data_IF_468410240953
#
_entry.id   IF_468410240953
#
_cell.length_a   1.000
_cell.length_b   1.000
_cell.length_c   1.000
_cell.angle_alpha   90.00
_cell.angle_beta   90.00
_cell.angle_gamma   90.00
#
_symmetry.space_group_name_H-M   'P 1'
#
loop_
_entity.id
_entity.type
_entity.pdbx_description
1 polymer ?
#
# COMPACT_ATOMS: atom_id res chain seq x y z
N UNK A 1 3.83 -21.59 -42.76
CA UNK A 1 5.30 -20.77 -42.15
C UNK A 1 4.73 -20.34 -40.66
N UNK A 2 5.06 -21.10 -39.62
CA UNK A 2 4.26 -20.43 -38.42
C UNK A 2 5.67 -19.48 -38.16
N UNK A 3 5.15 -18.25 -37.45
CA UNK A 3 6.40 -17.21 -36.92
C UNK A 3 6.93 -18.17 -35.82
N UNK A 4 7.85 -18.14 -35.77
CA UNK A 4 9.05 -18.92 -34.86
C UNK A 4 9.23 -17.60 -33.37
N UNK A 5 7.82 -18.22 -32.37
CA UNK A 5 8.07 -17.48 -31.63
C UNK A 5 9.32 -17.07 -30.54
N UNK A 6 10.37 -16.55 -30.99
CA UNK A 6 11.68 -15.77 -30.21
C UNK A 6 10.70 -15.65 -28.97
N UNK A 7 11.16 -16.67 -27.69
CA UNK A 7 10.53 -16.45 -26.24
C UNK A 7 11.40 -14.80 -26.11
N UNK A 8 10.46 -13.74 -25.73
CA UNK A 8 11.47 -12.87 -25.98
C UNK A 8 11.22 -12.89 -24.15
N UNK A 9 12.25 -11.95 -23.02
CA UNK A 9 12.49 -12.67 -21.84
C UNK A 9 11.25 -11.83 -21.26
N UNK A 10 10.61 -11.63 -20.29
CA UNK A 10 9.31 -10.99 -19.62
C UNK A 10 10.13 -9.91 -19.17
N UNK A 11 10.42 -8.91 -19.51
CA UNK A 11 11.19 -7.63 -19.00
C UNK A 11 10.52 -7.10 -17.94
N UNK A 12 9.46 -7.46 -18.18
CA UNK A 12 8.52 -6.57 -17.22
C UNK A 12 8.60 -7.30 -15.40
N UNK A 13 8.68 -8.69 -15.82
CA UNK A 13 9.01 -9.99 -14.42
C UNK A 13 10.56 -9.88 -14.14
N UNK A 14 11.50 -9.45 -15.11
CA UNK A 14 13.02 -9.43 -14.69
C UNK A 14 12.98 -7.67 -13.97
N UNK A 15 12.41 -6.94 -14.18
CA UNK A 15 12.11 -5.80 -13.72
C UNK A 15 12.18 -5.56 -12.28
N UNK A 16 10.68 -6.22 -12.37
CA UNK A 16 9.90 -6.73 -10.46
C UNK A 16 11.14 -7.34 -9.76
N UNK A 17 11.68 -8.48 -10.42
CA UNK A 17 12.76 -9.28 -9.49
C UNK A 17 14.11 -8.41 -9.40
N UNK A 18 14.08 -6.87 -9.82
CA UNK A 18 15.45 -6.07 -9.65
C UNK A 18 15.29 -5.32 -8.36
N UNK A 19 13.98 -4.76 -8.51
CA UNK A 19 13.40 -4.25 -7.40
C UNK A 19 13.41 -4.92 -6.60
N UNK A 20 12.38 -5.84 -6.24
CA UNK A 20 12.35 -6.63 -4.85
C UNK A 20 13.87 -6.91 -4.81
N UNK A 21 15.15 -7.39 -5.32
CA UNK A 21 16.25 -7.23 -5.00
C UNK A 21 16.65 -5.82 -3.99
N UNK A 22 16.49 -5.33 -4.48
CA UNK A 22 17.07 -3.62 -4.07
C UNK A 22 16.39 -3.37 -2.77
N UNK A 23 14.95 -3.79 -2.58
CA UNK A 23 14.23 -3.89 -1.15
C UNK A 23 13.87 -4.90 -0.42
N UNK A 24 15.30 -5.53 -0.79
CA UNK A 24 15.22 -7.12 -0.16
C UNK A 24 15.43 -6.62 1.79
N UNK A 25 16.26 -5.75 2.11
CA UNK A 25 16.72 -5.38 3.67
C UNK A 25 15.09 -4.45 3.83
N UNK A 26 14.51 -3.97 3.13
CA UNK A 26 12.70 -3.68 3.50
C UNK A 26 12.01 -5.13 3.86
N UNK A 27 11.92 -5.74 3.01
CA UNK A 27 11.39 -7.43 3.04
C UNK A 27 11.87 -7.81 4.22
N UNK A 28 13.16 -8.49 4.37
CA UNK A 28 13.40 -8.81 5.81
C UNK A 28 12.94 -7.95 6.98
N UNK A 29 13.16 -6.77 7.10
CA UNK A 29 12.77 -5.92 8.42
C UNK A 29 11.14 -5.65 8.32
N UNK A 30 10.31 -6.17 7.34
CA UNK A 30 8.80 -6.27 7.51
C UNK A 30 8.87 -7.93 7.95
N UNK A 31 9.40 -8.31 7.81
CA UNK A 31 9.48 -10.13 8.34
C UNK A 31 9.34 -9.79 10.17
N UNK A 32 10.84 -9.37 10.24
CA UNK A 32 11.23 -9.19 11.44
C UNK A 32 9.93 -8.49 12.38
N UNK A 33 9.03 -7.37 11.88
CA UNK A 33 8.57 -6.68 12.33
C UNK A 33 7.20 -7.47 12.69
N UNK A 34 7.05 -7.91 11.57
CA UNK A 34 5.53 -9.16 11.77
C UNK A 34 5.23 -10.41 12.82
N UNK A 35 6.94 -10.53 13.09
CA UNK A 35 6.83 -11.86 13.91
C UNK A 35 7.21 -11.33 15.17
N UNK A 36 7.36 -9.88 15.48
CA UNK A 36 7.17 -9.52 17.09
C UNK A 36 6.14 -9.85 18.21
N UNK A 37 6.59 -10.92 18.95
CA UNK A 37 5.07 -11.02 20.02
C UNK A 37 4.36 -12.64 19.60
N UNK A 38 5.04 -12.98 17.87
CA UNK A 38 4.47 -14.41 17.99
C UNK A 38 4.90 -15.29 19.21
N UNK A 39 5.86 -14.81 19.82
CA UNK A 39 6.35 -15.92 21.36
C UNK A 39 5.57 -15.77 22.50
N UNK A 40 4.91 -14.45 22.60
CA UNK A 40 3.59 -14.28 23.66
C UNK A 40 2.70 -15.19 23.06
N UNK A 41 2.41 -15.52 21.99
CA UNK A 41 1.21 -16.59 21.46
C UNK A 41 0.87 -17.90 22.52
N UNK A 42 -0.22 -17.97 22.59
CA UNK A 42 -0.54 -19.52 23.07
C UNK A 42 0.17 -20.41 22.03
N UNK A 43 0.38 -21.51 22.43
CA UNK A 43 0.66 -22.39 21.38
C UNK A 43 -0.38 -23.58 21.24
N UNK A 44 -0.27 -23.79 20.09
CA UNK A 44 -1.94 -25.17 19.70
C UNK A 44 -1.29 -26.09 18.93
N UNK A 45 -1.82 -26.72 18.41
CA UNK A 45 -1.74 -27.95 18.08
C UNK A 45 -2.66 -28.95 17.38
N UNK A 46 -3.03 -29.44 16.10
CA UNK A 46 -3.67 -30.67 15.66
C UNK A 46 -3.24 -32.04 15.94
N UNK A 47 -3.55 -32.04 16.75
CA UNK A 47 -4.22 -33.89 17.16
C UNK A 47 -5.64 -34.62 16.45
N UNK A 48 -5.16 -35.48 15.49
CA UNK A 48 -6.30 -36.47 15.19
C UNK A 48 -7.49 -35.51 14.67
N UNK A 49 -6.73 -34.28 13.89
CA UNK A 49 -8.31 -33.14 13.31
C UNK A 49 -8.57 -32.11 14.49
N UNK A 50 -8.26 -32.04 15.86
CA UNK A 50 -8.69 -31.61 16.43
C UNK A 50 -7.64 -30.45 16.89
N UNK A 51 -7.52 -29.00 16.68
CA UNK A 51 -7.44 -28.25 17.80
C UNK A 51 -7.06 -28.15 19.11
N UNK A 52 -6.01 -28.55 19.69
CA UNK A 52 -5.92 -28.59 20.99
C UNK A 52 -4.77 -27.58 21.72
N UNK A 53 -5.25 -26.65 22.78
CA UNK A 53 -3.84 -25.80 22.93
C UNK A 53 -3.00 -26.51 24.05
N UNK A 54 -1.64 -26.56 23.82
CA UNK A 54 -0.43 -27.01 24.53
C UNK A 54 -0.53 -26.75 26.41
N UNK A 55 -0.99 -25.51 26.59
CA UNK A 55 -1.01 -24.83 27.69
C UNK A 55 0.33 -23.89 27.65
N UNK A 56 1.09 -23.89 27.22
CA UNK A 56 2.09 -22.80 26.98
C UNK A 56 2.23 -22.19 25.66
N UNK A 57 3.36 -21.03 25.82
CA UNK A 57 3.19 -20.09 24.56
C UNK A 57 4.37 -20.67 23.58
N UNK A 58 4.29 -19.64 22.13
CA UNK A 58 5.17 -20.51 21.60
C UNK A 58 6.72 -20.34 21.58
N UNK A 59 6.87 -19.14 22.36
CA UNK A 59 8.51 -18.16 22.97
C UNK A 59 8.68 -19.44 23.91
N UNK A 60 7.92 -20.21 24.66
CA UNK A 60 8.20 -21.10 26.19
C UNK A 60 9.12 -22.02 25.47
N UNK A 61 7.81 -22.87 24.11
CA UNK A 61 8.40 -23.92 23.50
C UNK A 61 9.92 -23.92 22.66
N UNK A 62 10.05 -22.61 21.84
CA UNK A 62 11.11 -22.28 21.72
C UNK A 62 12.16 -22.64 21.82
N UNK A 63 12.17 -21.86 23.36
CA UNK A 63 13.32 -21.23 24.24
C UNK A 63 13.40 -22.63 24.49
N UNK A 64 12.87 -23.75 24.73
CA UNK A 64 13.08 -25.28 25.54
C UNK A 64 13.63 -26.18 24.21
N UNK A 65 13.36 -25.66 22.69
CA UNK A 65 14.08 -26.32 22.06
C UNK A 65 12.80 -27.32 21.23
N UNK A 66 11.36 -27.02 21.74
CA UNK A 66 10.38 -27.83 21.52
C UNK A 66 9.56 -27.45 20.21
N UNK A 67 9.38 -28.42 19.74
CA UNK A 67 8.88 -28.38 18.12
C UNK A 67 7.58 -27.52 18.66
N UNK A 68 7.29 -26.79 17.09
CA UNK A 68 6.25 -25.34 16.82
C UNK A 68 4.90 -26.09 16.19
N UNK A 69 5.42 -26.67 15.11
CA UNK A 69 4.55 -27.23 14.13
C UNK A 69 4.22 -28.55 14.60
N UNK A 70 3.11 -29.47 14.53
CA UNK A 70 2.67 -30.26 14.16
C UNK A 70 2.80 -31.50 12.91
N UNK A 71 2.54 -32.72 12.93
CA UNK A 71 3.21 -33.77 12.01
C UNK A 71 1.95 -33.53 10.63
N UNK A 72 0.66 -32.80 11.26
CA UNK A 72 -0.62 -32.63 10.54
C UNK A 72 -0.53 -31.08 9.75
N UNK A 73 0.10 -30.25 10.09
CA UNK A 73 -0.42 -28.70 9.79
C UNK A 73 0.59 -28.05 9.05
N UNK A 74 1.94 -28.53 9.12
CA UNK A 74 2.95 -27.49 8.31
C UNK A 74 2.64 -27.51 6.74
N UNK A 75 3.30 -26.58 6.18
CA UNK A 75 3.10 -26.06 4.34
C UNK A 75 4.64 -27.88 3.98
N UNK A 76 4.07 -28.40 3.17
CA UNK A 76 5.32 -29.19 2.94
C UNK A 76 6.27 -28.65 1.82
N UNK A 77 5.74 -27.55 1.15
CA UNK A 77 6.58 -26.15 0.74
C UNK A 77 7.57 -25.62 1.50
N UNK A 78 7.54 -25.51 2.47
CA UNK A 78 8.60 -25.03 3.73
C UNK A 78 9.18 -26.11 4.22
N UNK A 79 8.65 -27.46 4.27
CA UNK A 79 10.06 -28.53 4.62
C UNK A 79 10.26 -28.57 5.67
N UNK A 80 11.07 -28.87 6.50
CA UNK A 80 11.57 -29.79 7.65
C UNK A 80 12.14 -28.27 8.73
N UNK A 81 11.87 -28.10 9.13
CA UNK A 81 12.16 -26.68 10.29
C UNK A 81 12.98 -27.00 11.22
N UNK A 82 13.81 -26.34 10.98
CA UNK A 82 14.32 -26.41 13.23
C UNK A 82 13.49 -26.09 14.55
N UNK A 83 13.36 -26.81 15.41
CA UNK A 83 12.94 -26.55 16.77
C UNK A 83 12.98 -25.05 16.99
N UNK A 84 11.91 -24.28 17.43
CA UNK A 84 12.27 -23.00 17.52
C UNK A 84 12.49 -21.71 16.55
N UNK A 85 12.63 -22.05 15.02
CA UNK A 85 13.02 -21.29 14.21
C UNK A 85 11.83 -21.05 14.18
N UNK A 86 12.24 -19.13 13.40
CA UNK A 86 11.33 -18.86 12.55
C UNK A 86 10.69 -19.34 11.25
N UNK A 87 11.12 -19.91 10.61
CA UNK A 87 10.69 -21.11 10.08
C UNK A 87 9.23 -22.57 10.22
N UNK A 88 10.02 -22.63 11.76
CA UNK A 88 9.22 -23.61 12.74
C UNK A 88 7.84 -23.07 13.27
N UNK A 89 8.02 -21.56 13.47
CA UNK A 89 6.86 -20.83 13.77
C UNK A 89 5.77 -20.48 12.74
N UNK A 90 6.68 -20.04 11.29
CA UNK A 90 5.38 -20.55 9.79
C UNK A 90 4.54 -21.77 10.24
N UNK A 91 5.42 -22.56 10.31
CA UNK A 91 4.85 -23.84 10.51
C UNK A 91 3.51 -24.38 11.18
N UNK A 92 3.45 -23.51 12.28
CA UNK A 92 2.46 -23.17 13.44
C UNK A 92 0.82 -23.80 13.30
N UNK A 93 0.10 -23.55 13.69
CA UNK A 93 -0.94 -22.74 13.90
C UNK A 93 -1.78 -22.08 15.11
N UNK A 94 -2.52 -20.94 15.06
CA UNK A 94 -3.04 -20.21 15.81
C UNK A 94 -4.38 -20.52 15.91
N UNK A 95 -4.82 -19.93 17.05
CA UNK A 95 -5.86 -20.26 18.12
C UNK A 95 -7.33 -20.62 17.08
N UNK A 96 -7.11 -20.01 16.03
CA UNK A 96 -8.26 -20.49 14.87
C UNK A 96 -7.82 -21.87 14.09
N UNK A 97 -6.51 -22.35 14.38
CA UNK A 97 -6.22 -23.55 13.16
C UNK A 97 -5.85 -22.86 12.26
N UNK A 98 -5.43 -21.78 11.75
CA UNK A 98 -5.11 -21.10 10.83
C UNK A 98 -3.71 -21.43 10.71
N UNK A 99 -2.60 -21.81 9.90
CA UNK A 99 -1.09 -21.65 9.62
C UNK A 99 -0.61 -20.38 9.59
N UNK A 100 0.33 -19.70 10.46
CA UNK A 100 1.34 -18.78 10.42
C UNK A 100 1.94 -18.58 9.20
N UNK A 101 2.50 -19.69 8.63
CA UNK A 101 2.03 -19.39 6.57
C UNK A 101 1.71 -18.60 5.90
N UNK A 102 0.38 -19.19 5.65
CA UNK A 102 -0.69 -18.63 5.26
C UNK A 102 -0.92 -16.94 5.45
N UNK A 103 -0.85 -16.82 7.06
CA UNK A 103 -1.21 -15.02 7.18
C UNK A 103 -0.06 -14.37 7.01
N UNK A 104 1.53 -14.61 7.19
CA UNK A 104 2.22 -14.37 6.99
C UNK A 104 2.39 -13.92 5.52
N UNK A 105 2.07 -14.91 4.40
CA UNK A 105 1.64 -14.43 3.04
C UNK A 105 0.51 -12.99 2.98
N UNK A 106 -0.78 -13.34 3.54
CA UNK A 106 -1.61 -12.28 3.14
C UNK A 106 -1.42 -11.00 4.03
N UNK A 107 -0.45 -11.11 5.34
CA UNK A 107 -0.06 -9.92 6.21
C UNK A 107 1.23 -9.14 5.61
N UNK A 108 2.41 -9.78 5.01
CA UNK A 108 3.60 -9.47 4.45
C UNK A 108 4.20 -9.70 3.20
N UNK A 109 4.10 -11.00 2.65
CA UNK A 109 4.36 -11.13 1.34
C UNK A 109 3.31 -10.54 0.31
N UNK A 110 1.94 -10.76 0.20
CA UNK A 110 1.06 -10.27 -0.88
C UNK A 110 1.14 -8.67 -0.62
N UNK A 111 0.71 -7.90 0.00
CA UNK A 111 1.04 -6.44 0.44
C UNK A 111 2.43 -6.00 -0.13
N UNK A 112 3.67 -6.55 0.13
CA UNK A 112 5.22 -5.88 -0.59
C UNK A 112 5.34 -6.42 -1.66
N UNK A 113 4.84 -7.54 -2.02
CA UNK A 113 4.86 -7.70 -3.61
C UNK A 113 4.36 -6.50 -4.47
N UNK A 114 3.01 -6.44 -4.05
CA UNK A 114 2.03 -5.59 -5.16
C UNK A 114 3.05 -4.07 -4.92
N UNK A 115 3.15 -3.47 -3.58
CA UNK A 115 4.15 -2.32 -3.69
C UNK A 115 4.99 -2.65 -4.11
N UNK A 116 5.85 -3.34 -4.89
CA UNK A 116 7.40 -3.74 -5.33
C UNK A 116 7.11 -3.73 -6.77
N UNK A 117 5.47 -4.07 -7.21
CA UNK A 117 5.49 -4.22 -8.21
C UNK A 117 4.85 -3.01 -8.82
N UNK A 118 4.26 -2.69 -8.21
CA UNK A 118 4.00 -0.92 -8.79
C UNK A 118 4.96 0.28 -8.24
N UNK A 119 6.51 -0.15 -7.62
CA UNK A 119 7.31 0.54 -7.69
C UNK A 119 8.10 -0.02 -9.36
N UNK A 120 8.26 -0.97 -9.46
CA UNK A 120 9.06 -1.53 -10.81
C UNK A 120 8.00 -1.20 -12.33
N UNK A 121 6.32 -0.40 -12.10
CA UNK A 121 5.76 -0.06 -12.86
C UNK A 121 5.93 1.32 -12.92
N UNK A 122 6.18 2.38 -11.85
CA UNK A 122 6.71 3.62 -12.18
C UNK A 122 8.07 3.94 -12.52
N UNK A 123 8.99 2.85 -12.26
CA UNK A 123 9.69 3.11 -12.87
C UNK A 123 10.03 2.55 -14.21
N UNK A 124 9.46 1.43 -14.56
CA UNK A 124 9.41 1.43 -16.33
C UNK A 124 8.61 2.36 -17.23
N UNK A 125 7.32 3.01 -16.44
CA UNK A 125 6.62 4.30 -17.40
C UNK A 125 8.07 5.34 -17.65
N UNK A 126 8.79 5.67 -16.60
CA UNK A 126 10.04 6.45 -16.43
C UNK A 126 11.10 6.04 -17.35
N UNK A 127 11.58 5.04 -17.26
CA UNK A 127 12.70 4.44 -18.11
C UNK A 127 12.70 3.99 -19.41
N UNK A 128 11.67 3.26 -19.48
CA UNK A 128 11.57 2.30 -20.67
C UNK A 128 9.75 2.93 -21.04
N UNK A 129 9.38 4.32 -21.85
CA UNK A 129 7.94 4.38 -22.23
C UNK A 129 7.25 3.71 -23.21
N UNK A 130 8.38 3.72 -24.19
CA UNK A 130 7.78 2.81 -25.43
C UNK A 130 7.64 1.52 -25.08
N UNK A 131 8.13 0.79 -24.30
CA UNK A 131 8.34 -0.47 -23.97
C UNK A 131 7.06 -1.12 -22.94
N UNK A 132 7.10 0.08 -22.05
CA UNK A 132 5.56 0.07 -21.22
C UNK A 132 4.42 0.36 -21.92
N UNK A 133 4.46 1.68 -23.50
CA UNK A 133 3.40 1.57 -23.96
C UNK A 133 2.97 0.03 -24.96
N UNK A 134 4.16 -0.09 -25.42
CA UNK A 134 3.92 -1.82 -26.22
C UNK A 134 2.80 -3.02 -25.30
N UNK A 135 3.63 -2.85 -23.82
CA UNK A 135 3.17 -4.03 -23.33
C UNK A 135 1.67 -3.62 -22.40
N UNK A 136 1.26 -2.26 -22.28
CA UNK A 136 -0.11 -2.05 -22.37
C UNK A 136 -1.19 -2.07 -23.52
N UNK A 137 -0.50 -1.88 -24.84
CA UNK A 137 -1.40 -2.35 -26.06
C UNK A 137 -1.58 -3.87 -26.05
N UNK A 138 -0.57 -4.54 -25.73
CA UNK A 138 -0.40 -5.86 -25.26
C UNK A 138 -1.48 -6.85 -24.40
N UNK A 139 -1.90 -6.17 -23.30
CA UNK A 139 -2.96 -5.91 -22.11
C UNK A 139 -4.02 -5.73 -22.51
N UNK A 140 -4.06 -4.71 -23.96
CA UNK A 140 -5.37 -3.96 -24.09
C UNK A 140 -5.77 -3.37 -22.96
N UNK A 141 -4.93 -2.17 -22.46
CA UNK A 141 -4.96 -0.83 -21.46
C UNK A 141 -4.84 0.06 -22.16
N UNK A 142 -5.33 1.07 -21.43
CA UNK A 142 -5.27 2.32 -22.15
C UNK A 142 -3.96 3.37 -21.45
N UNK A 143 -3.04 3.75 -22.37
CA UNK A 143 -1.89 4.34 -21.68
C UNK A 143 -2.10 5.97 -20.85
N UNK A 144 -3.38 6.47 -20.80
CA UNK A 144 -3.61 7.40 -20.54
C UNK A 144 -5.04 7.18 -19.42
N UNK A 145 -5.35 6.10 -19.33
CA UNK A 145 -6.29 5.64 -17.80
C UNK A 145 -5.73 4.10 -17.22
N UNK A 146 -4.75 3.44 -17.66
CA UNK A 146 -4.50 2.98 -16.97
C UNK A 146 -3.91 2.51 -15.42
N UNK A 147 -4.51 2.28 -14.61
CA UNK A 147 -3.96 1.77 -13.12
C UNK A 147 -3.22 0.92 -13.45
N UNK A 148 -1.78 0.92 -12.93
CA UNK A 148 -0.53 0.03 -12.19
C UNK A 148 -1.33 -1.28 -11.84
N UNK A 149 -1.88 -1.10 -10.93
CA UNK A 149 -2.65 -1.95 -10.14
C UNK A 149 -3.37 -3.06 -11.29
N UNK A 150 -4.41 -1.95 -12.27
CA UNK A 150 -5.13 -3.35 -12.86
C UNK A 150 -3.89 -3.93 -13.89
N UNK A 151 -3.17 -2.93 -14.73
CA UNK A 151 -2.21 -3.47 -15.51
C UNK A 151 -1.36 -5.25 -14.91
N UNK A 152 -0.66 -4.39 -13.47
CA UNK A 152 -0.30 -5.71 -12.72
C UNK A 152 -1.22 -6.91 -12.87
N UNK A 153 -2.55 -6.83 -12.29
CA UNK A 153 -3.25 -7.70 -12.16
C UNK A 153 -3.50 -8.40 -13.51
N UNK A 154 -3.54 -7.99 -14.49
CA UNK A 154 -3.70 -8.19 -15.78
C UNK A 154 -2.11 -9.24 -16.81
N UNK A 155 -1.13 -8.82 -15.87
CA UNK A 155 -0.12 -9.45 -16.58
C UNK A 155 0.64 -10.84 -15.52
N UNK A 156 -0.02 -10.92 -14.46
CA UNK A 156 -0.05 -12.15 -13.41
C UNK A 156 1.36 -11.83 -12.87
N UNK A 157 2.35 -10.97 -12.64
CA UNK A 157 4.00 -10.72 -12.29
C UNK A 157 3.79 -10.80 -10.77
N UNK A 158 2.59 -10.47 -10.16
CA UNK A 158 2.80 -10.81 -8.23
C UNK A 158 3.07 -12.09 -8.19
N UNK A 159 2.16 -13.02 -8.96
CA UNK A 159 2.51 -14.63 -8.30
C UNK A 159 4.05 -15.29 -8.20
N UNK A 160 4.87 -15.08 -9.19
CA UNK A 160 5.96 -15.42 -9.10
C UNK A 160 6.73 -14.71 -8.37
N UNK A 161 6.64 -13.21 -8.35
CA UNK A 161 7.41 -12.49 -7.35
C UNK A 161 7.41 -12.82 -5.77
N UNK A 162 6.03 -13.43 -5.42
CA UNK A 162 5.48 -13.25 -3.81
C UNK A 162 6.69 -14.93 -3.93
N UNK A 163 6.55 -16.28 -4.65
CA UNK A 163 7.31 -16.98 -4.40
C UNK A 163 8.89 -17.16 -4.35
N UNK A 164 9.61 -16.17 -5.12
CA UNK A 164 10.95 -15.29 -5.09
C UNK A 164 10.89 -14.63 -3.58
N UNK A 165 10.02 -13.65 -3.01
CA UNK A 165 10.48 -13.25 -1.84
C UNK A 165 9.90 -14.31 -0.51
N UNK A 166 9.06 -14.85 -0.73
CA UNK A 166 8.97 -15.85 0.71
C UNK A 166 10.70 -17.05 0.31
N UNK A 167 11.33 -17.01 -0.44
CA UNK A 167 12.18 -17.58 -0.60
C UNK A 167 13.31 -16.79 0.09
N UNK A 168 12.84 -15.66 -0.69
CA UNK A 168 13.96 -14.74 0.15
C UNK A 168 14.25 -14.39 1.64
N UNK A 169 13.11 -14.41 2.28
CA UNK A 169 12.76 -14.57 3.40
C UNK A 169 13.11 -15.60 4.03
N UNK A 170 12.93 -16.71 3.69
CA UNK A 170 12.82 -18.33 4.59
C UNK A 170 14.68 -18.55 4.07
N UNK A 171 15.61 -17.94 3.37
CA UNK A 171 16.93 -18.14 3.20
C UNK A 171 18.01 -17.39 3.79
N UNK A 172 17.48 -15.71 4.70
CA UNK A 172 17.19 -14.87 5.71
C UNK A 172 17.11 -15.58 6.65
N UNK A 173 16.12 -15.81 7.31
CA UNK A 173 15.58 -15.67 8.70
C UNK A 173 15.07 -17.07 8.90
N UNK A 174 14.50 -18.28 8.03
CA UNK A 174 14.06 -19.41 8.34
C UNK A 174 14.74 -20.47 9.53
N UNK A 175 15.82 -20.45 9.35
CA UNK A 175 17.23 -21.47 10.68
C UNK A 175 16.83 -19.99 11.89
N UNK A 176 16.81 -19.17 11.45
CA UNK A 176 17.38 -18.71 12.97
C UNK A 176 15.86 -18.78 14.12
N UNK A 177 16.82 -18.57 14.96
CA UNK A 177 16.01 -18.43 16.61
C UNK A 177 14.54 -17.35 16.43
N UNK A 178 13.13 -18.31 16.78
CA UNK A 178 12.11 -16.59 16.36
C UNK A 178 12.59 -15.72 17.54
N UNK A 179 13.35 -16.36 18.31
CA UNK A 179 13.21 -14.51 19.75
C UNK A 179 14.41 -13.62 19.39
N UNK A 180 15.25 -14.41 18.53
CA UNK A 180 16.42 -13.60 17.74
C UNK A 180 15.83 -12.50 16.25
N UNK A 181 14.87 -13.24 15.21
CA UNK A 181 14.14 -12.42 14.77
C UNK A 181 12.64 -11.77 15.14
N UNK A 182 12.49 -11.78 16.22
CA UNK A 182 12.03 -10.99 16.75
C UNK A 182 12.06 -9.37 17.59
N UNK A 183 13.85 -9.61 17.76
CA UNK A 183 14.63 -8.60 19.02
C UNK A 183 15.05 -8.01 17.43
N UNK A 184 15.40 -8.42 15.96
CA UNK A 184 15.15 -7.42 15.34
C UNK A 184 14.61 -6.58 14.71
N UNK A 185 12.82 -7.12 14.97
CA UNK A 185 11.79 -6.68 14.87
C UNK A 185 11.33 -5.36 15.64
N UNK A 186 11.33 -5.57 16.50
CA UNK A 186 11.32 -4.89 18.18
C UNK A 186 11.14 -3.16 17.03
N UNK A 187 12.59 -2.73 16.88
CA UNK A 187 12.42 -1.49 16.51
C UNK A 187 11.32 -0.69 15.66
N UNK A 188 11.55 -1.60 14.83
CA UNK A 188 10.15 -1.35 13.12
C UNK A 188 8.79 -1.49 13.95
N UNK A 189 8.45 -2.71 14.30
CA UNK A 189 7.28 -2.79 15.21
C UNK A 189 6.84 -1.60 15.89
N UNK A 190 7.69 -0.75 17.25
CA UNK A 190 7.01 0.19 17.41
C UNK A 190 6.83 1.32 16.33
N UNK A 191 7.47 1.67 15.64
CA UNK A 191 8.00 2.64 14.50
C UNK A 191 5.96 2.87 14.05
N UNK A 192 6.24 1.25 13.65
CA UNK A 192 4.87 1.07 13.34
C UNK A 192 3.09 1.41 13.80
N UNK A 193 3.55 0.83 15.25
CA UNK A 193 3.05 1.42 15.88
C UNK A 193 2.65 2.49 16.23
N UNK A 194 3.59 3.64 16.54
CA UNK A 194 3.31 4.91 16.61
C UNK A 194 2.76 5.26 15.25
N UNK A 195 2.92 4.85 14.03
CA UNK A 195 2.83 5.54 13.00
C UNK A 195 1.20 5.16 12.77
N UNK A 196 0.67 4.12 13.15
CA UNK A 196 -0.67 3.64 13.37
C UNK A 196 -1.77 4.07 14.20
N UNK A 197 -0.76 4.67 15.49
CA UNK A 197 -1.36 5.65 16.32
C UNK A 197 -1.56 7.15 15.53
N UNK A 198 -0.43 7.60 14.94
CA UNK A 198 -1.28 9.08 14.36
C UNK A 198 -1.90 9.18 13.40
N UNK A 199 -1.81 7.72 12.48
CA UNK A 199 -2.55 7.86 11.45
C UNK A 199 -4.09 7.34 11.99
N UNK A 200 -4.68 6.84 13.18
CA UNK A 200 -5.94 6.59 13.83
C UNK A 200 -6.13 7.78 14.75
N UNK A 201 -5.21 8.43 14.84
CA UNK A 201 -5.32 10.26 15.38
C UNK A 201 -5.82 11.32 14.39
N UNK A 202 -5.16 10.90 13.21
CA UNK A 202 -5.32 11.87 12.04
C UNK A 202 -6.93 12.08 11.78
N UNK A 203 -7.81 13.01 12.51
CA UNK A 203 -9.16 13.21 12.11
C UNK A 203 -9.30 13.68 10.47
N UNK A 204 -9.92 12.97 9.57
CA UNK A 204 -10.03 13.22 8.12
C UNK A 204 -10.47 14.24 8.37
N UNK A 205 -9.53 15.83 7.76
CA UNK A 205 -10.34 17.26 7.43
C UNK A 205 -11.55 17.14 6.84
N UNK A 206 -12.74 17.75 7.64
CA UNK A 206 -13.66 17.37 6.98
C UNK A 206 -14.21 18.67 5.55
N UNK A 207 -14.32 17.71 4.93
CA UNK A 207 -14.88 18.39 3.47
C UNK A 207 -15.91 19.10 3.95
N UNK A 208 -15.77 20.23 3.73
CA UNK A 208 -16.92 21.46 4.42
C UNK A 208 -17.42 21.46 3.39
N UNK A 209 -19.16 20.94 3.94
CA UNK A 209 -19.89 20.77 2.75
C UNK A 209 -20.74 22.59 2.33
N UNK A 210 -20.81 22.88 1.11
CA UNK A 210 -21.47 23.89 0.98
C UNK A 210 -22.81 24.01 2.03
N UNK A 211 -22.99 25.09 2.40
CA UNK A 211 -24.36 25.16 2.85
C UNK A 211 -24.95 25.27 1.56
N UNK A 212 -26.64 24.52 1.59
CA UNK A 212 -27.71 24.50 1.10
C UNK A 212 -28.01 24.94 0.18
N UNK A 213 -27.69 26.88 0.91
CA UNK A 213 -27.88 28.09 0.13
C UNK A 213 -27.66 28.68 -0.96
N UNK A 214 -26.11 28.14 -0.13
CA UNK A 214 -24.59 29.03 -1.86
C UNK A 214 -24.72 27.79 -2.73
N UNK A 215 -25.27 26.48 -2.99
CA UNK A 215 -24.83 25.47 -4.03
C UNK A 215 -25.01 25.83 -5.56
N UNK A 216 -26.39 26.81 -5.49
CA UNK A 216 -26.60 27.17 -6.48
C UNK A 216 -25.30 28.41 -7.22
N UNK A 217 -25.08 29.47 -6.15
CA UNK A 217 -23.69 30.47 -6.51
C UNK A 217 -22.58 29.88 -6.49
N UNK A 218 -22.32 28.76 -5.92
CA UNK A 218 -21.15 28.22 -5.89
C UNK A 218 -21.25 27.48 -7.15
N UNK A 219 -22.37 27.04 -8.29
CA UNK A 219 -22.02 26.08 -9.28
C UNK A 219 -21.65 27.36 -10.74
N UNK A 220 -22.61 28.57 -10.43
CA UNK A 220 -21.97 29.40 -10.61
C UNK A 220 -20.93 30.29 -10.96
N UNK A 221 -20.27 30.06 -9.37
CA UNK A 221 -19.01 30.72 -9.30
C UNK A 221 -17.66 29.66 -9.97
N UNK A 222 -17.69 28.54 -10.06
CA UNK A 222 -17.04 27.59 -10.26
C UNK A 222 -16.83 27.54 -12.52
N UNK A 223 -18.27 28.08 -12.54
CA UNK A 223 -18.26 27.88 -13.98
C UNK A 223 -17.76 28.90 -14.57
N UNK A 224 -17.36 30.14 -13.96
CA UNK A 224 -17.31 31.99 -13.85
C UNK A 224 -15.48 31.69 -13.80
N UNK A 225 -14.94 30.93 -13.04
CA UNK A 225 -13.51 30.54 -12.49
C UNK A 225 -12.78 29.39 -14.04
N UNK A 226 -13.65 28.50 -14.45
CA UNK A 226 -12.90 27.62 -15.54
C UNK A 226 -13.23 28.19 -16.58
N UNK A 227 -14.15 29.31 -16.99
CA UNK A 227 -14.26 30.09 -18.35
C UNK A 227 -13.28 31.11 -18.23
N UNK A 228 -13.09 32.20 -17.03
CA UNK A 228 -12.17 32.91 -17.02
C UNK A 228 -10.47 32.77 -17.44
N UNK A 229 -10.36 31.83 -17.68
CA UNK A 229 -8.82 31.56 -18.48
C UNK A 229 -8.12 31.77 -17.48
N UNK A 230 -8.13 31.95 -15.97
CA UNK A 230 -7.10 32.44 -15.61
C UNK A 230 -6.41 30.72 -14.44
N UNK A 231 -5.31 31.14 -14.34
CA UNK A 231 -4.59 30.18 -13.53
C UNK A 231 -4.75 29.74 -12.32
N UNK A 232 -4.84 28.31 -12.24
CA UNK A 232 -5.56 27.60 -10.71
C UNK A 232 -4.01 27.46 -10.40
N UNK A 233 -4.09 27.87 -8.80
CA UNK A 233 -5.47 28.14 -7.92
C UNK A 233 -4.63 30.17 -8.40
N UNK A 234 -5.96 30.77 -8.51
CA UNK A 234 -6.20 32.29 -8.58
C UNK A 234 -5.14 32.81 -7.92
N UNK A 235 -4.40 33.83 -8.36
CA UNK A 235 -3.10 34.08 -7.54
C UNK A 235 -3.92 35.49 -6.86
N UNK A 236 -3.03 36.65 -6.21
CA UNK A 236 -3.91 37.69 -5.83
C UNK A 236 -4.14 38.87 -6.66
N UNK A 237 -3.18 38.68 -7.31
CA UNK A 237 -3.12 40.27 -8.75
C UNK A 237 -4.49 39.59 -9.94
N UNK A 238 -4.86 38.33 -9.64
CA UNK A 238 -5.91 37.83 -10.33
C UNK A 238 -7.10 38.22 -9.88
N UNK A 239 -7.12 38.83 -8.74
CA UNK A 239 -8.98 38.99 -7.98
C UNK A 239 -9.59 40.16 -8.10
N UNK A 240 -8.74 41.09 -9.27
CA UNK A 240 -9.92 42.13 -9.57
C UNK A 240 -10.37 41.48 -11.15
N UNK A 241 -9.78 40.55 -11.56
CA UNK A 241 -10.68 39.57 -12.72
C UNK A 241 -11.42 38.56 -11.94
N UNK A 242 -10.90 38.01 -11.64
CA UNK A 242 -12.32 37.03 -10.39
C UNK A 242 -13.20 38.08 -10.47
N UNK A 243 -12.99 38.68 -9.31
CA UNK A 243 -14.18 39.82 -9.13
C UNK A 243 -15.18 40.11 -10.19
N UNK A 244 -14.51 40.31 -11.07
CA UNK A 244 -15.42 41.17 -12.53
C UNK A 244 -16.09 39.68 -12.77
N UNK A 245 -15.60 38.62 -12.95
CA UNK A 245 -16.43 37.47 -13.56
C UNK A 245 -17.51 36.72 -13.09
N UNK A 246 -17.20 36.84 -11.28
CA UNK A 246 -18.35 36.75 -10.50
C UNK A 246 -19.13 37.34 -10.85
N UNK A 247 -19.45 38.88 -10.67
CA UNK A 247 -20.07 39.47 -10.87
C UNK A 247 -20.95 39.71 -12.11
N UNK A 248 -20.16 39.54 -13.59
CA UNK A 248 -20.60 39.16 -14.61
C UNK A 248 -21.61 37.79 -14.61
N UNK A 249 -21.30 37.16 -13.93
CA UNK A 249 -22.48 35.79 -13.90
C UNK A 249 -23.35 36.15 -12.67
N UNK A 250 -23.59 36.63 -12.49
CA UNK A 250 -24.65 37.70 -11.80
C UNK A 250 -24.80 37.27 -9.94
N UNK A 251 -23.69 37.03 -9.26
CA UNK A 251 -23.40 36.44 -7.90
C UNK A 251 -23.63 38.27 -7.51
N UNK A 252 -24.31 37.76 -6.51
CA UNK A 252 -24.30 39.22 -5.46
C UNK A 252 -23.35 38.89 -4.23
N UNK A 253 -22.55 40.17 -4.08
CA UNK A 253 -21.54 40.75 -3.44
C UNK A 253 -21.58 39.88 -2.69
N UNK A 254 -23.23 39.52 -1.11
CA UNK A 254 -22.90 39.03 -0.41
C UNK A 254 -23.19 37.31 -0.58
N UNK A 255 -23.04 36.47 -2.20
CA UNK A 255 -23.00 35.30 -2.77
C UNK A 255 -21.32 35.15 -3.17
N UNK A 256 -20.70 36.27 -3.44
CA UNK A 256 -19.44 36.35 -4.10
C UNK A 256 -18.86 35.72 -2.76
N UNK A 257 -19.12 36.78 -1.01
CA UNK A 257 -18.26 36.43 -0.10
C UNK A 257 -18.70 35.12 0.38
N UNK A 258 -19.39 34.63 0.12
CA UNK A 258 -19.81 33.04 0.48
C UNK A 258 -19.04 32.14 -0.45
N UNK A 259 -19.00 32.16 -1.47
CA UNK A 259 -18.51 31.13 -2.29
C UNK A 259 -16.59 31.40 -2.33
N UNK A 260 -16.25 32.38 -1.85
CA UNK A 260 -14.58 32.23 -1.58
C UNK A 260 -13.95 31.46 -1.28
N UNK A 261 -14.58 30.92 -0.25
CA UNK A 261 -13.91 29.90 0.45
C UNK A 261 -13.89 28.62 -0.23
N UNK A 262 -14.55 28.01 -1.27
CA UNK A 262 -14.61 27.46 -1.90
C UNK A 262 -14.07 27.11 -3.09
N UNK A 263 -13.97 28.18 -3.51
CA UNK A 263 -12.79 28.65 -5.18
C UNK A 263 -11.45 28.09 -5.08
N UNK A 264 -10.65 27.64 -6.05
CA UNK A 264 -9.48 27.33 -5.90
C UNK A 264 -8.26 28.33 -6.15
N UNK A 265 -8.31 29.11 -4.91
CA UNK A 265 -7.36 30.49 -5.13
C UNK A 265 -6.28 30.23 -4.01
N UNK A 266 -4.91 30.96 -4.59
CA UNK A 266 -3.88 31.21 -3.65
C UNK A 266 -3.81 32.14 -2.59
N UNK A 267 -3.54 31.53 -1.59
CA UNK A 267 -3.16 32.09 0.20
C UNK A 267 -3.15 33.60 -0.50
N UNK A 268 -4.39 34.63 0.18
CA UNK A 268 -4.53 36.13 0.15
C UNK A 268 -5.02 36.88 -1.07
N UNK A 269 -5.64 35.95 -1.91
CA UNK A 269 -6.32 36.20 -2.73
C UNK A 269 -8.05 36.30 -2.29
N UNK A 270 -8.39 35.77 -1.79
CA UNK A 270 -9.51 35.38 -0.87
C UNK A 270 -10.14 36.96 -0.29
N UNK A 271 -8.64 37.01 0.44
CA UNK A 271 -8.69 38.91 1.12
C UNK A 271 -8.79 40.08 0.49
N UNK A 272 -7.82 40.06 -1.00
CA UNK A 272 -7.99 40.79 -1.88
C UNK A 272 -9.30 40.79 -2.92
N UNK A 273 -9.92 39.87 -2.67
CA UNK A 273 -11.61 40.18 -3.42
C UNK A 273 -12.41 40.66 -2.24
N UNK A 274 -12.24 40.48 -0.95
CA UNK A 274 -13.17 41.14 0.35
C UNK A 274 -12.77 42.40 0.18
N UNK A 275 -11.45 42.87 0.10
CA UNK A 275 -11.07 44.27 0.26
C UNK A 275 -11.58 45.13 -1.04
N UNK A 276 -11.92 44.16 -2.19
CA UNK A 276 -12.26 44.71 -3.71
C UNK A 276 -13.93 45.12 -3.47
N UNK A 277 -14.78 44.48 -2.50
CA UNK A 277 -16.20 44.15 -2.40
C UNK A 277 -16.34 45.46 -1.59
N UNK A 278 -15.68 46.02 -0.41
CA UNK A 278 -16.15 47.02 0.60
C UNK A 278 -15.86 48.36 -0.10
#
# INVERSE_FOLDING_TARGET
>A
MFPGTTYEPDWFGLLGREVLRERRAALIAEACAWSVGLSDRPHHLRLRGRLVATGSTIGDRAAHGQPLSGEEDGRIELGDARPGSFQDALNAVDADGVVFADRFDREVIEPFVHETCVLAADRARRTRPAQWAELLDELGEDPGQADPADVLRAGEWEEPLRTEAEHLVLAALGRAPLLEVESEGLPLSLVRAAEATARAAAEPSPAREPDEGLSGALFLALAAVREAGLPTPVPPDGAGRLLAVLLEQGLEPGEVTGVLPHLPLAEGTAGRVRDLLS
#
